data_IF_526322308364
#
_entry.id   IF_526322308364
#
_cell.length_a   1.000
_cell.length_b   1.000
_cell.length_c   1.000
_cell.angle_alpha   90.00
_cell.angle_beta   90.00
_cell.angle_gamma   90.00
#
_symmetry.space_group_name_H-M   'P 1'
#
loop_
_entity.id
_entity.type
_entity.pdbx_description
1 polymer ?
#
# COMPACT_ATOMS: atom_id res chain seq x y z
N UNK A 1 -13.32 9.73 -26.03
CA UNK A 1 -11.99 9.20 -25.25
C UNK A 1 -11.42 8.67 -24.14
N UNK A 2 -10.78 8.39 -24.30
CA UNK A 2 -9.73 7.26 -22.52
C UNK A 2 -9.42 8.69 -21.90
N UNK A 3 -9.63 8.42 -20.66
CA UNK A 3 -9.02 9.37 -19.49
C UNK A 3 -7.97 9.42 -19.20
N UNK A 4 -7.12 10.42 -18.92
CA UNK A 4 -5.77 10.17 -18.09
C UNK A 4 -6.24 9.27 -16.58
N UNK A 5 -4.82 9.14 -16.18
CA UNK A 5 -4.80 8.14 -14.98
C UNK A 5 -3.87 8.18 -14.20
N UNK A 6 -4.38 9.38 -12.92
CA UNK A 6 -2.50 9.83 -12.20
C UNK A 6 -2.60 8.54 -11.09
N UNK A 7 -2.14 7.45 -10.51
CA UNK A 7 -2.28 6.64 -9.85
C UNK A 7 -0.78 7.23 -8.75
N UNK A 8 -1.67 7.99 -7.23
CA UNK A 8 -0.46 8.07 -6.69
C UNK A 8 -0.50 7.15 -5.17
N UNK A 9 0.44 6.39 -5.11
CA UNK A 9 0.76 5.34 -3.92
C UNK A 9 1.53 5.88 -2.59
N UNK A 10 1.31 6.05 -1.73
CA UNK A 10 2.34 6.15 -0.54
C UNK A 10 2.68 4.52 -0.04
N UNK A 11 3.92 5.03 0.64
CA UNK A 11 4.56 3.44 1.36
C UNK A 11 4.46 3.81 3.04
N UNK A 12 4.28 2.89 3.63
CA UNK A 12 3.88 2.69 5.07
C UNK A 12 2.81 3.49 6.03
N UNK A 13 1.52 3.88 4.65
CA UNK A 13 0.60 4.93 5.21
C UNK A 13 -0.61 3.97 5.60
N UNK A 14 -1.55 3.89 6.97
CA UNK A 14 -2.50 3.50 7.06
C UNK A 14 -3.50 5.08 6.87
N UNK A 15 -5.17 4.47 6.80
CA UNK A 15 -5.58 5.57 6.52
C UNK A 15 -6.34 6.97 7.56
N UNK A 16 -6.16 5.79 8.42
CA UNK A 16 -6.32 6.79 9.79
C UNK A 16 -4.71 8.08 9.71
N UNK A 17 -3.91 8.03 8.96
CA UNK A 17 -2.84 8.80 8.53
C UNK A 17 -3.05 10.40 8.05
N UNK A 18 -4.51 10.30 7.49
CA UNK A 18 -5.09 11.67 6.83
C UNK A 18 -6.21 12.68 7.52
N UNK A 19 -6.10 13.53 7.43
CA UNK A 19 -7.14 14.42 8.03
C UNK A 19 -8.56 13.82 7.90
N UNK A 20 -8.78 13.69 6.27
CA UNK A 20 -10.46 13.33 5.81
C UNK A 20 -10.91 11.81 6.32
N UNK A 21 -9.79 11.19 7.22
CA UNK A 21 -10.27 9.60 8.20
C UNK A 21 -10.28 10.40 9.17
N UNK A 22 -10.65 11.16 9.43
CA UNK A 22 -11.08 11.90 11.10
C UNK A 22 -9.55 12.23 11.92
N UNK A 23 -8.60 12.05 11.19
CA UNK A 23 -7.68 12.74 12.37
C UNK A 23 -7.04 14.54 12.14
N UNK A 24 -7.54 14.66 13.27
CA UNK A 24 -7.49 16.43 13.74
C UNK A 24 -5.86 16.87 13.83
N UNK A 25 -5.10 16.29 14.14
CA UNK A 25 -3.61 16.37 14.45
C UNK A 25 -2.67 15.86 12.87
N UNK A 26 -3.42 15.88 11.94
CA UNK A 26 -2.50 16.07 10.66
C UNK A 26 -2.80 16.84 9.82
N UNK A 27 -1.86 17.52 9.57
CA UNK A 27 -2.08 18.04 8.13
C UNK A 27 -2.20 18.29 6.64
N UNK A 28 -3.34 17.74 6.19
CA UNK A 28 -3.28 17.13 4.81
C UNK A 28 -4.60 18.23 3.86
N UNK A 29 -4.19 19.37 3.78
CA UNK A 29 -5.77 19.83 3.23
C UNK A 29 -5.83 19.44 1.91
N UNK A 30 -4.89 18.78 1.15
CA UNK A 30 -4.94 18.81 -0.23
C UNK A 30 -5.95 17.60 -0.77
N UNK A 31 -5.26 16.62 0.44
CA UNK A 31 -5.91 15.53 0.32
C UNK A 31 -7.16 15.22 0.91
N UNK A 32 -7.11 16.23 1.76
CA UNK A 32 -9.15 16.62 2.53
C UNK A 32 -9.75 16.92 1.77
N UNK A 33 -9.33 18.26 0.61
CA UNK A 33 -9.95 18.53 -0.78
C UNK A 33 -10.56 17.76 -1.69
N UNK A 34 -9.38 16.70 -2.51
CA UNK A 34 -9.52 15.66 -2.47
C UNK A 34 -10.22 14.99 -2.16
N UNK A 35 -10.86 14.17 -1.27
CA UNK A 35 -11.81 13.65 -0.72
C UNK A 35 -13.29 14.11 -1.07
N UNK A 36 -13.27 15.79 -0.55
CA UNK A 36 -14.58 16.21 -0.46
C UNK A 36 -14.70 16.11 -1.68
N UNK A 37 -14.10 16.42 -2.74
CA UNK A 37 -14.73 16.22 -4.23
C UNK A 37 -14.62 15.25 -4.74
N UNK A 38 -14.30 14.08 -4.65
CA UNK A 38 -14.27 12.62 -5.17
C UNK A 38 -15.04 11.76 -3.95
N UNK A 39 -14.72 10.60 -4.12
CA UNK A 39 -15.26 9.50 -3.36
C UNK A 39 -13.83 9.02 -2.45
N UNK A 40 -14.34 8.45 -1.25
CA UNK A 40 -13.13 8.53 0.11
C UNK A 40 -13.88 6.86 0.24
N UNK A 41 -13.23 5.81 0.59
CA UNK A 41 -13.37 4.73 0.84
C UNK A 41 -13.44 4.51 2.27
N UNK A 42 -14.05 4.43 3.27
CA UNK A 42 -13.29 4.06 4.70
C UNK A 42 -13.04 2.76 5.00
N UNK A 43 -12.87 1.83 4.00
CA UNK A 43 -12.58 0.16 4.33
C UNK A 43 -11.99 -0.39 3.06
N UNK A 44 -10.75 0.58 2.76
CA UNK A 44 -10.23 -0.14 1.55
C UNK A 44 -8.86 -1.02 2.19
N UNK A 45 -8.51 -2.11 1.70
CA UNK A 45 -7.50 -2.52 2.42
C UNK A 45 -6.34 -3.32 1.51
N UNK A 46 -5.13 -3.43 1.77
CA UNK A 46 -4.44 -3.70 1.23
C UNK A 46 -3.95 -5.68 1.20
N UNK A 47 -3.82 -6.25 0.39
CA UNK A 47 -3.58 -7.82 0.49
C UNK A 47 -2.75 -8.21 1.38
N UNK A 48 -1.62 -7.85 1.28
CA UNK A 48 -0.38 -7.89 1.83
C UNK A 48 -0.06 -6.31 2.70
N UNK A 49 0.63 -6.52 3.92
CA UNK A 49 1.52 -5.60 4.64
C UNK A 49 2.31 -5.53 4.53
N UNK A 50 3.53 -5.27 3.05
CA UNK A 50 4.43 -5.44 2.72
C UNK A 50 4.61 -4.39 1.63
N UNK A 51 5.82 -4.08 0.87
CA UNK A 51 6.17 -3.29 -0.11
C UNK A 51 5.84 -3.54 -1.12
N UNK A 52 6.83 -5.17 -1.55
CA UNK A 52 6.76 -5.60 -2.92
C UNK A 52 6.03 -6.16 -2.97
N UNK A 53 5.10 -7.26 -2.05
CA UNK A 53 4.04 -8.26 -2.34
C UNK A 53 2.66 -6.83 -2.96
N UNK A 54 2.86 -6.14 -2.15
CA UNK A 54 1.54 -5.35 -2.20
C UNK A 54 1.42 -4.38 -3.53
N UNK A 55 2.60 -3.72 -3.84
CA UNK A 55 3.06 -3.33 -5.36
C UNK A 55 2.79 -4.16 -6.63
N UNK A 56 3.16 -5.28 -5.91
CA UNK A 56 2.95 -6.15 -7.34
C UNK A 56 1.61 -7.11 -7.18
N UNK A 57 0.79 -6.74 -6.21
CA UNK A 57 -0.49 -7.06 -5.86
C UNK A 57 -1.54 -5.73 -6.96
N UNK A 58 -1.48 -4.50 -6.49
CA UNK A 58 -1.61 -3.57 -7.02
C UNK A 58 -1.47 -3.54 -8.34
N UNK A 59 -0.30 -3.89 -9.11
CA UNK A 59 -0.01 -3.81 -10.60
C UNK A 59 -0.37 -4.77 -11.43
N UNK A 60 -0.88 -5.98 -10.90
CA UNK A 60 -1.11 -7.17 -11.84
C UNK A 60 -2.60 -7.68 -11.60
N UNK A 61 -3.64 -7.17 -10.44
CA UNK A 61 -4.66 -7.26 -9.66
C UNK A 61 -4.59 -8.82 -9.07
N UNK A 62 -3.63 -9.10 -8.54
CA UNK A 62 -3.24 -10.69 -8.27
C UNK A 62 -2.56 -10.97 -6.93
N UNK A 63 -3.32 -12.14 -6.04
CA UNK A 63 -2.95 -12.05 -4.87
C UNK A 63 -1.53 -12.83 -4.53
N UNK A 64 -0.74 -12.47 -3.42
CA UNK A 64 0.34 -13.31 -3.26
C UNK A 64 0.89 -14.81 -3.66
N UNK A 65 -0.25 -15.52 -3.47
CA UNK A 65 0.09 -16.77 -3.89
C UNK A 65 -0.35 -17.30 -5.30
N UNK A 66 -0.46 -15.98 -6.16
CA UNK A 66 -0.56 -16.24 -7.62
C UNK A 66 0.98 -15.36 -8.57
N UNK A 67 1.22 -14.47 -7.82
CA UNK A 67 2.58 -13.77 -8.61
C UNK A 67 3.77 -14.22 -7.97
N UNK A 68 3.53 -14.44 -6.50
CA UNK A 68 5.17 -15.60 -6.02
C UNK A 68 5.87 -14.59 -4.91
N UNK A 69 5.38 -13.52 -5.40
CA UNK A 69 5.99 -12.57 -4.26
C UNK A 69 5.33 -12.38 -2.93
N UNK A 70 6.21 -12.97 -2.00
CA UNK A 70 5.33 -13.07 -0.89
C UNK A 70 6.31 -12.00 0.77
N UNK A 71 7.47 -11.45 0.22
CA UNK A 71 7.53 -10.88 1.24
C UNK A 71 8.67 -9.86 0.33
N UNK A 72 8.73 -8.74 0.84
CA UNK A 72 10.05 -7.15 0.59
C UNK A 72 11.04 -8.23 -0.03
N UNK A 73 11.57 -7.57 -1.70
CA UNK A 73 12.62 -7.59 -2.40
C UNK A 73 13.91 -6.83 -1.65
N UNK A 74 14.94 -7.91 -1.14
CA UNK A 74 15.91 -7.08 -0.61
C UNK A 74 16.77 -6.29 -1.91
N UNK A 75 17.07 -5.49 -1.67
CA UNK A 75 17.50 -4.36 -2.47
C UNK A 75 19.31 -4.52 -2.59
N UNK A 76 19.53 -4.77 -1.49
CA UNK A 76 21.08 -5.57 -0.94
C UNK A 76 21.55 -6.72 -2.09
N UNK A 77 20.93 -7.63 -2.40
CA UNK A 77 21.16 -8.79 -3.35
C UNK A 77 20.94 -8.39 -4.83
N UNK A 78 20.15 -7.16 -4.94
CA UNK A 78 19.89 -6.43 -6.40
C UNK A 78 20.93 -6.64 -7.49
N UNK A 79 22.28 -6.67 -6.93
CA UNK A 79 23.22 -7.36 -8.42
C UNK A 79 23.74 -8.16 -8.05
N UNK A 80 22.69 -8.64 -7.63
CA UNK A 80 22.54 -11.05 -8.33
C UNK A 80 21.77 -11.30 -8.47
N UNK A 81 20.67 -10.18 -8.84
CA UNK A 81 19.34 -10.48 -9.94
C UNK A 81 20.03 -10.71 -11.28
N UNK A 82 19.18 -11.40 -11.99
CA UNK A 82 19.54 -11.25 -13.81
C UNK A 82 19.41 -9.52 -14.16
N UNK A 83 20.16 -9.61 -15.34
CA UNK A 83 20.55 -7.80 -15.95
C UNK A 83 18.89 -7.46 -15.85
N UNK A 84 18.01 -8.09 -16.47
CA UNK A 84 16.19 -7.75 -16.81
C UNK A 84 15.64 -8.26 -15.86
N UNK A 85 16.17 -8.50 -14.44
CA UNK A 85 14.87 -9.16 -13.33
C UNK A 85 13.75 -8.21 -13.06
N UNK A 86 12.63 -8.96 -13.35
CA UNK A 86 11.40 -8.17 -12.83
C UNK A 86 10.27 -9.41 -11.72
N UNK A 87 9.72 -9.06 -10.76
CA UNK A 87 9.37 -10.22 -9.84
C UNK A 87 7.98 -10.71 -10.27
N UNK A 88 7.71 -9.36 -11.49
CA UNK A 88 5.96 -9.65 -12.24
C UNK A 88 6.30 -9.72 -13.62
N UNK A 89 7.06 -9.95 -14.33
CA UNK A 89 7.72 -10.26 -15.76
C UNK A 89 6.89 -10.94 -16.69
N UNK A 90 6.29 -11.90 -15.89
CA UNK A 90 4.97 -13.21 -16.42
C UNK A 90 3.68 -12.83 -16.15
N UNK A 91 3.53 -11.92 -15.82
CA UNK A 91 1.74 -11.18 -16.22
C UNK A 91 1.76 -9.96 -16.48
N UNK A 92 0.18 -10.26 -17.13
CA UNK A 92 -0.14 -8.74 -17.73
C UNK A 92 -0.42 -7.60 -16.45
N UNK A 93 0.59 -6.22 -16.78
CA UNK A 93 0.34 -5.43 -15.55
C UNK A 93 -0.24 -4.25 -16.05
N UNK A 94 -1.27 -3.38 -15.06
CA UNK A 94 -1.70 -2.37 -15.47
C UNK A 94 -1.08 -1.45 -16.66
N UNK A 95 0.08 -0.95 -16.51
CA UNK A 95 0.82 -0.11 -17.47
C UNK A 95 1.26 -1.09 -18.52
N UNK A 96 1.96 -1.87 -19.16
CA UNK A 96 1.46 -2.98 -19.66
C UNK A 96 0.22 -3.04 -20.91
N UNK A 97 -0.72 -2.92 -20.10
CA UNK A 97 -1.97 -3.53 -21.13
C UNK A 97 -1.96 -1.52 -21.58
N UNK A 98 -2.43 -0.69 -20.64
CA UNK A 98 -2.10 1.16 -21.36
C UNK A 98 -1.46 0.88 -22.14
N UNK A 99 -0.06 1.03 -21.95
CA UNK A 99 0.79 1.18 -22.91
C UNK A 99 0.05 0.24 -24.67
N UNK A 100 0.32 -0.70 -24.53
CA UNK A 100 -0.38 -1.60 -25.79
C UNK A 100 -2.06 -1.22 -26.53
N UNK A 101 -2.39 0.13 -25.48
CA UNK A 101 -3.94 0.41 -25.92
C UNK A 101 -3.61 1.53 -25.92
N UNK A 102 -2.17 2.30 -26.10
CA UNK A 102 -1.77 3.86 -26.87
C UNK A 102 -1.54 4.71 -25.28
N UNK A 103 -1.73 4.27 -24.63
CA UNK A 103 -1.35 5.43 -23.27
C UNK A 103 0.05 5.48 -23.51
N UNK A 104 0.39 6.71 -22.79
CA UNK A 104 1.83 7.33 -22.67
C UNK A 104 1.83 6.88 -21.36
N UNK A 105 2.84 6.16 -20.59
CA UNK A 105 2.94 5.32 -19.69
C UNK A 105 4.60 6.04 -18.63
N UNK A 106 4.18 6.76 -17.21
CA UNK A 106 5.21 7.26 -16.64
C UNK A 106 4.96 6.20 -15.53
N UNK A 107 6.97 6.37 -14.52
CA UNK A 107 6.84 5.65 -13.17
C UNK A 107 7.55 6.36 -12.55
N UNK A 108 7.11 7.32 -11.62
CA UNK A 108 8.00 8.20 -10.57
C UNK A 108 7.85 8.25 -9.51
N UNK A 109 9.13 7.55 -8.84
CA UNK A 109 9.31 7.32 -7.45
C UNK A 109 9.72 5.65 -7.33
N UNK A 110 9.19 5.23 -6.46
CA UNK A 110 9.55 3.87 -5.71
C UNK A 110 8.70 2.84 -6.51
N UNK A 111 9.71 2.05 -7.17
CA UNK A 111 9.31 1.00 -7.65
C UNK A 111 9.22 -0.39 -6.83
N UNK A 112 10.21 -1.13 -6.37
CA UNK A 112 10.80 -2.06 -5.93
C UNK A 112 10.15 -3.22 -6.17
N UNK A 113 9.87 -3.90 -7.37
CA UNK A 113 9.74 -4.84 -8.24
C UNK A 113 10.48 -5.46 -9.01
N UNK A 114 12.10 -5.02 -8.84
CA UNK A 114 12.87 -5.60 -9.88
C UNK A 114 14.26 -4.57 -10.29
N UNK A 115 14.76 -4.96 -11.11
CA UNK A 115 16.20 -3.87 -12.08
C UNK A 115 15.37 -2.76 -11.57
N UNK A 116 16.22 -1.80 -11.88
CA UNK A 116 15.74 -0.02 -11.48
C UNK A 116 16.32 0.94 -12.61
N UNK A 117 17.28 -0.01 -13.05
CA UNK A 117 18.13 1.02 -14.41
C UNK A 117 17.86 0.82 -15.17
N UNK A 118 16.58 0.53 -15.79
CA UNK A 118 15.87 0.54 -17.11
C UNK A 118 14.02 0.42 -17.07
N UNK A 119 13.81 0.96 -17.56
CA UNK A 119 12.18 0.47 -17.69
C UNK A 119 11.66 -0.52 -17.56
N UNK A 120 10.64 -0.67 -17.52
CA UNK A 120 9.81 -2.23 -16.73
C UNK A 120 8.53 -1.87 -16.97
N UNK A 121 8.08 -3.18 -17.25
CA UNK A 121 5.94 -3.57 -17.20
C UNK A 121 6.04 -2.20 -18.26
N UNK A 122 6.17 -1.76 -19.33
CA UNK A 122 5.44 -1.37 -20.70
C UNK A 122 5.72 0.04 -19.52
N UNK A 123 6.36 1.09 -19.31
CA UNK A 123 6.61 1.77 -18.69
C UNK A 123 7.53 2.82 -19.77
N UNK A 124 7.23 4.04 -20.28
CA UNK A 124 7.77 4.77 -21.35
C UNK A 124 8.68 5.82 -20.86
N UNK A 125 8.08 6.02 -19.95
CA UNK A 125 9.00 7.21 -18.81
C UNK A 125 9.41 6.86 -17.50
N UNK A 126 10.75 6.54 -17.02
CA UNK A 126 11.30 6.03 -15.91
C UNK A 126 12.09 6.88 -15.01
N UNK A 127 11.63 7.42 -14.21
CA UNK A 127 12.33 8.37 -12.77
C UNK A 127 12.34 7.27 -11.71
N UNK A 128 13.10 6.69 -10.97
CA UNK A 128 13.19 6.01 -9.70
C UNK A 128 14.10 6.66 -9.16
N UNK A 129 14.26 6.02 -7.72
CA UNK A 129 15.30 5.72 -6.77
C UNK A 129 16.52 5.22 -7.01
N UNK A 130 17.61 4.58 -6.60
CA UNK A 130 18.72 3.49 -6.52
C UNK A 130 18.17 2.34 -5.56
N UNK A 131 17.46 2.18 -4.77
CA UNK A 131 16.79 1.77 -3.86
C UNK A 131 15.57 1.38 -3.34
N UNK A 132 15.06 0.00 -2.99
CA UNK A 132 13.53 0.05 -2.34
C UNK A 132 13.44 0.29 -1.07
N UNK A 133 14.32 0.84 -0.48
CA UNK A 133 14.16 0.84 1.21
C UNK A 133 14.81 2.68 1.30
N UNK A 134 13.72 3.14 1.87
CA UNK A 134 13.96 4.65 2.33
C UNK A 134 14.78 4.80 3.76
N UNK A 135 16.17 4.87 3.79
CA UNK A 135 17.26 5.22 4.90
C UNK A 135 17.35 6.35 5.53
N UNK A 136 17.27 7.83 4.47
CA UNK A 136 17.03 8.96 4.37
C UNK A 136 16.07 9.95 3.11
N UNK A 137 15.41 10.76 3.68
CA UNK A 137 14.55 11.57 2.66
C UNK A 137 15.63 12.67 1.63
N UNK A 138 16.75 12.62 2.30
CA UNK A 138 17.84 13.33 1.52
C UNK A 138 18.94 12.67 1.12
N UNK A 139 19.68 13.31 0.12
CA UNK A 139 20.72 12.55 -0.27
C UNK A 139 20.81 11.31 -0.92
N UNK A 140 19.34 11.16 -1.72
CA UNK A 140 19.23 9.96 -2.85
C UNK A 140 19.87 9.89 -3.80
N UNK A 141 20.14 8.42 -4.06
CA UNK A 141 20.93 8.66 -5.70
C UNK A 141 19.53 8.37 -6.65
N UNK A 142 19.07 9.25 -7.54
CA UNK A 142 18.23 8.98 -8.47
C UNK A 142 18.51 8.32 -9.75
N UNK A 143 17.46 7.90 -10.03
CA UNK A 143 17.45 7.43 -11.72
C UNK A 143 16.72 8.08 -12.80
N UNK A 144 17.47 8.62 -13.67
CA UNK A 144 16.47 9.40 -14.30
C UNK A 144 16.99 8.84 -16.27
N UNK A 145 15.85 8.20 -16.86
CA UNK A 145 16.16 7.70 -17.80
C UNK A 145 17.49 7.00 -18.29
N UNK A 146 18.07 6.31 -17.27
CA UNK A 146 19.11 5.56 -17.06
C UNK A 146 20.58 6.79 -16.25
N UNK A 147 20.77 7.62 -16.46
CA UNK A 147 21.56 8.32 -15.62
C UNK A 147 21.52 8.55 -14.21
N UNK A 148 22.42 8.43 -13.64
CA UNK A 148 22.05 8.27 -11.90
C UNK A 148 22.87 9.61 -11.40
N UNK A 149 22.10 10.05 -10.24
CA UNK A 149 22.69 11.42 -9.53
C UNK A 149 22.62 11.20 -7.81
N UNK A 150 23.19 11.78 -7.90
CA UNK A 150 22.66 11.67 -5.72
C UNK A 150 21.87 13.50 -5.89
N UNK A 151 20.66 13.47 -5.73
CA UNK A 151 19.92 14.43 -5.32
C UNK A 151 19.83 14.76 -4.27
N UNK A 152 20.27 16.41 -3.54
CA UNK A 152 20.05 16.81 -2.31
C UNK A 152 19.19 17.16 -1.30
N UNK A 153 18.25 17.40 -2.22
CA UNK A 153 16.54 17.64 -1.98
C UNK A 153 16.13 16.79 -1.09
N UNK A 154 14.77 17.05 -0.96
CA UNK A 154 13.51 15.90 -0.86
C UNK A 154 12.83 15.34 -1.72
N UNK A 155 13.10 13.76 -1.34
CA UNK A 155 12.80 12.74 -2.47
C UNK A 155 11.67 12.99 -2.90
N UNK A 156 10.39 13.04 -2.01
CA UNK A 156 8.94 13.48 -2.17
C UNK A 156 9.17 14.99 -2.94
N UNK A 157 9.53 15.83 -2.54
CA UNK A 157 9.51 16.98 -3.42
C UNK A 157 10.16 17.11 -5.20
N UNK A 158 11.42 16.10 -5.46
CA UNK A 158 12.11 15.81 -6.81
C UNK A 158 10.70 15.18 -7.20
N UNK A 159 10.22 14.14 -6.16
CA UNK A 159 9.06 13.01 -7.34
C UNK A 159 8.05 14.10 -7.49
N UNK A 160 7.80 14.98 -6.97
CA UNK A 160 6.53 15.80 -7.05
C UNK A 160 6.98 17.05 -8.13
N UNK A 161 8.05 17.75 -8.23
CA UNK A 161 8.39 18.29 -9.39
C UNK A 161 8.33 17.49 -10.74
N UNK A 162 8.76 16.26 -10.54
CA UNK A 162 8.98 15.10 -11.63
C UNK A 162 7.72 14.87 -12.19
N UNK A 163 7.07 14.89 -11.54
CA UNK A 163 5.31 14.48 -11.76
C UNK A 163 4.90 15.47 -12.43
N UNK A 164 5.02 16.51 -11.95
CA UNK A 164 4.37 18.01 -12.85
C UNK A 164 5.63 18.23 -14.59
N UNK A 165 6.58 18.22 -14.64
CA UNK A 165 7.41 18.16 -15.50
C UNK A 165 6.80 16.93 -16.19
N UNK A 166 6.52 16.03 -15.89
CA UNK A 166 6.12 15.25 -16.76
C UNK A 166 4.20 15.73 -17.39
N UNK A 167 3.37 16.27 -16.39
CA UNK A 167 2.11 16.77 -17.33
C UNK A 167 2.32 17.59 -17.64
N UNK A 168 3.07 18.62 -17.58
CA UNK A 168 3.13 20.31 -18.10
C UNK A 168 4.03 19.22 -19.90
N UNK A 169 4.61 18.28 -19.54
CA UNK A 169 4.89 17.67 -20.90
C UNK A 169 4.11 16.97 -22.26
N UNK A 170 3.33 17.06 -21.25
CA UNK A 170 1.97 16.24 -21.86
C UNK A 170 1.15 16.91 -22.98
N UNK A 171 1.21 18.63 -22.90
CA UNK A 171 0.67 19.33 -23.42
C UNK A 171 0.91 19.66 -25.20
N UNK A 172 2.23 19.15 -24.94
CA UNK A 172 2.78 18.66 -26.65
C UNK A 172 2.22 17.11 -27.18
N UNK A 173 1.46 16.38 -26.78
CA UNK A 173 0.51 15.76 -27.57
C UNK A 173 -0.42 15.73 -26.45
N UNK A 174 -1.85 16.32 -26.60
CA UNK A 174 -2.97 16.69 -25.78
C UNK A 174 -4.05 15.48 -25.96
N UNK A 175 -4.09 14.74 -26.99
CA UNK A 175 -4.90 13.82 -27.65
C UNK A 175 -4.56 12.46 -27.25
N UNK A 176 -3.17 12.28 -26.51
CA UNK A 176 -2.68 10.93 -25.93
C UNK A 176 -2.97 10.91 -24.46
N UNK A 177 -3.94 10.02 -24.30
CA UNK A 177 -3.91 9.31 -22.63
C UNK A 177 -2.23 9.05 -22.39
N UNK A 178 -2.63 9.06 -20.88
CA UNK A 178 -1.46 9.19 -20.13
C UNK A 178 -1.87 8.11 -18.90
N UNK A 179 -0.88 7.27 -18.49
CA UNK A 179 -0.88 7.13 -17.50
C UNK A 179 0.48 6.87 -16.16
N UNK A 180 0.34 8.44 -15.11
CA UNK A 180 0.73 8.71 -14.44
C UNK A 180 1.47 7.60 -13.19
N UNK A 181 2.18 6.72 -13.31
CA UNK A 181 2.61 6.25 -11.70
C UNK A 181 3.49 7.29 -10.65
N UNK A 182 2.69 7.38 -9.34
CA UNK A 182 3.52 8.33 -8.85
C UNK A 182 3.72 7.59 -7.38
N UNK A 183 4.42 6.60 -7.52
CA UNK A 183 4.77 5.68 -6.06
C UNK A 183 5.94 6.54 -5.13
N UNK A 184 5.25 7.45 -4.19
CA UNK A 184 6.06 8.15 -3.25
C UNK A 184 7.02 7.20 -2.20
N UNK A 185 8.14 7.57 -1.78
CA UNK A 185 9.17 6.69 -0.89
C UNK A 185 8.36 6.99 0.25
N UNK A 186 7.81 7.74 0.78
CA UNK A 186 7.58 7.98 2.20
C UNK A 186 5.74 7.80 2.12
N UNK A 187 5.27 7.93 3.71
CA UNK A 187 6.28 8.68 4.69
C UNK A 187 7.08 7.83 5.77
N UNK A 188 6.88 6.86 5.13
CA UNK A 188 7.75 5.42 5.65
C UNK A 188 8.56 5.78 7.02
N UNK A 189 7.38 4.67 7.50
CA UNK A 189 7.59 4.75 9.12
C UNK A 189 8.90 3.91 10.17
N UNK A 190 10.10 3.20 8.96
CA UNK A 190 11.10 2.55 9.79
C UNK A 190 12.08 3.84 9.52
N UNK A 191 12.98 2.74 10.63
CA UNK A 191 14.70 3.49 10.91
C UNK A 191 15.22 3.36 9.63
N UNK A 192 15.98 4.26 9.74
CA UNK A 192 16.53 5.48 10.13
C UNK A 192 15.91 6.83 9.39
N UNK A 193 14.89 6.33 8.63
CA UNK A 193 14.28 7.71 7.70
C UNK A 193 13.64 8.45 8.88
N UNK A 194 12.91 7.87 9.64
CA UNK A 194 12.31 9.29 10.60
C UNK A 194 13.24 9.45 11.96
N UNK A 195 14.15 9.39 12.34
CA UNK A 195 14.87 9.28 13.62
C UNK A 195 15.05 11.05 13.49
N UNK A 196 14.77 11.11 14.91
CA UNK A 196 15.11 12.56 15.21
C UNK A 196 14.09 13.63 14.71
N UNK A 197 14.17 15.08 14.87
CA UNK A 197 13.68 15.57 14.19
C UNK A 197 13.55 16.36 12.80
N UNK A 198 12.48 15.88 11.93
CA UNK A 198 12.41 16.27 10.91
C UNK A 198 13.09 17.74 10.17
N UNK A 199 13.51 17.60 9.08
CA UNK A 199 14.20 18.90 8.16
C UNK A 199 13.58 19.25 7.24
N UNK A 200 12.57 18.69 7.00
CA UNK A 200 11.22 19.30 6.19
C UNK A 200 10.67 20.68 6.19
N UNK A 201 10.21 21.27 5.19
CA UNK A 201 9.08 22.25 5.42
C UNK A 201 7.95 22.43 7.01
N UNK A 202 7.78 21.22 7.32
CA UNK A 202 6.30 20.66 7.84
C UNK A 202 7.11 20.62 9.46
N UNK A 203 8.11 20.42 9.72
CA UNK A 203 8.30 20.44 10.95
C UNK A 203 7.86 20.94 12.43
N UNK A 204 7.94 22.31 11.86
CA UNK A 204 7.60 23.01 12.87
C UNK A 204 6.67 23.14 13.20
N UNK A 205 5.46 22.44 12.59
CA UNK A 205 3.97 22.42 12.76
C UNK A 205 3.51 21.26 13.69
N UNK A 206 5.03 20.18 13.70
CA UNK A 206 4.22 19.02 14.29
C UNK A 206 5.46 19.10 15.74
N UNK A 207 6.60 20.08 16.00
CA UNK A 207 7.90 19.84 16.77
C UNK A 207 6.98 19.97 17.86
N UNK A 208 6.02 19.84 18.66
CA UNK A 208 5.40 20.39 20.07
C UNK A 208 3.99 19.96 19.68
N UNK A 209 3.32 19.02 19.01
CA UNK A 209 2.37 18.33 18.59
C UNK A 209 1.96 17.37 19.80
N UNK A 210 1.00 16.87 20.51
CA UNK A 210 0.86 15.95 21.76
C UNK A 210 0.83 14.47 20.99
N UNK A 211 0.57 14.73 19.32
CA UNK A 211 0.41 12.89 19.14
C UNK A 211 -0.29 12.29 20.16
N UNK A 212 -1.98 12.68 20.24
CA UNK A 212 -2.76 12.19 20.98
C UNK A 212 -3.79 11.19 20.15
N UNK A 213 -3.84 11.53 18.69
CA UNK A 213 -4.42 10.44 17.75
C UNK A 213 -3.49 8.96 17.59
N UNK A 214 -2.89 8.78 18.00
CA UNK A 214 -1.76 7.99 18.08
C UNK A 214 -1.93 7.15 19.71
N UNK A 215 -2.63 5.78 19.99
CA UNK A 215 -2.64 5.26 20.86
C UNK A 215 -1.24 4.68 21.53
N UNK A 216 -0.70 5.33 22.44
CA UNK A 216 0.78 4.90 23.34
C UNK A 216 0.10 3.33 23.78
N UNK A 217 0.19 2.72 23.30
CA UNK A 217 0.01 1.38 24.09
C UNK A 217 1.57 0.80 24.53
N UNK A 218 1.25 -0.47 25.55
CA UNK A 218 2.70 -1.01 25.87
C UNK A 218 2.94 -1.94 25.01
N UNK A 219 4.16 -2.36 24.83
CA UNK A 219 5.22 -3.36 24.66
C UNK A 219 3.97 -4.45 23.94
N UNK A 220 4.11 -5.19 22.81
CA UNK A 220 3.11 -6.42 22.16
C UNK A 220 4.24 -7.29 22.32
N UNK A 221 3.73 -8.69 23.33
CA UNK A 221 4.54 -10.08 23.56
C UNK A 221 4.90 -10.40 22.60
N UNK A 222 4.62 -10.76 21.03
CA UNK A 222 4.13 -11.01 19.98
C UNK A 222 5.62 -10.22 19.33
N UNK A 223 5.16 -8.84 19.27
CA UNK A 223 6.34 -8.35 18.63
C UNK A 223 8.17 -8.37 19.20
N UNK A 224 7.91 -8.94 20.67
CA UNK A 224 8.84 -9.27 21.66
C UNK A 224 9.65 -10.82 20.82
N UNK A 225 8.32 -11.51 20.76
CA UNK A 225 8.63 -12.99 20.20
C UNK A 225 9.43 -13.22 18.60
N UNK A 226 8.78 -12.22 18.06
CA UNK A 226 9.47 -11.77 16.55
C UNK A 226 10.64 -11.50 16.65
N UNK A 227 11.27 -10.71 17.83
CA UNK A 227 12.47 -9.84 18.10
C UNK A 227 13.60 -11.35 18.16
N UNK A 228 12.90 -12.10 19.62
CA UNK A 228 13.98 -13.19 20.20
C UNK A 228 14.23 -13.86 18.75
N UNK A 229 12.84 -14.66 18.01
CA UNK A 229 13.25 -15.07 16.74
C UNK A 229 14.11 -15.28 15.60
N UNK A 230 13.99 -13.52 15.40
CA UNK A 230 14.93 -13.08 14.62
C UNK A 230 16.48 -12.56 15.29
N UNK A 231 16.70 -12.69 16.63
CA UNK A 231 17.95 -12.81 17.18
C UNK A 231 18.64 -14.25 17.11
N UNK A 232 17.66 -15.29 17.64
CA UNK A 232 18.60 -16.79 17.16
C UNK A 232 18.44 -17.17 15.91
N UNK A 233 18.09 -16.49 15.09
CA UNK A 233 18.14 -17.14 13.66
C UNK A 233 19.12 -15.95 13.51
N UNK A 234 20.09 -15.26 13.77
CA UNK A 234 20.82 -14.36 13.18
C UNK A 234 21.98 -15.04 14.14
N UNK A 235 22.02 -15.66 15.64
CA UNK A 235 22.83 -16.23 16.14
C UNK A 235 23.11 -17.81 15.90
N UNK A 236 22.52 -17.99 14.63
CA UNK A 236 22.45 -19.21 13.49
C UNK A 236 22.94 -19.19 12.40
N UNK A 237 23.36 -18.03 12.37
CA UNK A 237 24.44 -17.10 10.91
C UNK A 237 23.05 -17.59 9.53
N UNK A 238 21.87 -17.32 10.09
CA UNK A 238 20.75 -17.31 9.13
C UNK A 238 20.62 -15.83 9.26
N UNK A 239 20.17 -14.84 7.84
CA UNK A 239 19.67 -13.78 7.97
C UNK A 239 18.09 -13.96 8.37
N UNK A 240 18.18 -12.92 9.77
CA UNK A 240 16.66 -13.24 10.18
C UNK A 240 16.12 -11.65 9.37
N UNK A 241 14.66 -11.56 9.95
CA UNK A 241 14.29 -10.39 9.69
C UNK A 241 14.94 -8.67 10.26
N UNK A 242 15.08 -7.81 9.40
CA UNK A 242 15.58 -6.52 10.55
C UNK A 242 14.62 -5.77 11.44
N UNK A 243 14.06 -6.75 12.15
CA UNK A 243 13.24 -5.81 13.23
C UNK A 243 13.62 -4.91 14.55
N UNK A 244 14.98 -4.25 14.33
CA UNK A 244 15.17 -4.17 15.42
C UNK A 244 14.88 -3.26 15.97
N UNK A 245 14.11 -2.09 14.56
CA UNK A 245 13.95 -0.90 14.60
C UNK A 245 12.01 -1.03 15.09
N UNK A 246 11.83 -2.23 15.44
CA UNK A 246 10.08 -2.12 15.84
C UNK A 246 10.45 -2.39 16.98
N UNK A 247 11.00 -2.46 17.97
CA UNK A 247 10.98 -2.33 19.19
C UNK A 247 11.79 -1.25 20.07
N UNK A 248 12.65 -0.04 18.95
CA UNK A 248 13.13 0.91 19.69
C UNK A 248 12.34 2.01 19.54
N UNK A 249 10.98 2.22 19.06
CA UNK A 249 10.54 3.31 18.23
C UNK A 249 9.27 4.06 19.00
N UNK A 250 8.04 2.26 19.87
CA UNK A 250 6.88 2.57 20.39
C UNK A 250 7.09 3.94 21.85
N UNK A 251 6.15 4.53 21.23
CA UNK A 251 5.91 5.91 21.61
C UNK A 251 7.25 7.16 21.47
N UNK A 252 8.09 6.64 20.50
CA UNK A 252 9.20 8.26 20.51
C UNK A 252 8.44 8.95 19.55
N UNK A 253 7.99 10.21 20.29
CA UNK A 253 7.39 11.21 20.34
C UNK A 253 8.11 12.08 18.86
N UNK A 254 9.26 12.23 18.94
CA UNK A 254 9.59 12.58 17.98
C UNK A 254 10.04 12.04 16.70
N UNK A 255 9.68 11.14 16.35
CA UNK A 255 9.64 9.68 15.51
C UNK A 255 8.00 10.00 14.93
N UNK A 256 7.15 9.73 15.54
CA UNK A 256 5.82 10.03 15.38
C UNK A 256 5.70 11.59 14.70
N UNK A 257 6.10 12.45 15.01
CA UNK A 257 6.09 13.84 14.95
C UNK A 257 6.50 13.93 13.27
N UNK A 258 8.14 13.30 13.23
CA UNK A 258 8.48 13.56 12.00
C UNK A 258 7.82 12.53 10.57
N UNK A 259 7.09 11.34 11.19
CA UNK A 259 6.44 10.91 10.27
C UNK A 259 5.51 11.41 9.75
N UNK A 260 4.38 12.28 10.47
CA UNK A 260 3.32 13.23 10.39
C UNK A 260 3.71 14.05 9.15
N UNK A 261 5.04 14.63 9.95
CA UNK A 261 5.85 15.77 8.67
C UNK A 261 5.73 15.59 7.42
N UNK A 262 5.94 14.34 7.30
CA UNK A 262 6.19 13.35 5.81
C UNK A 262 4.86 13.25 4.70
N UNK A 263 4.52 13.00 6.26
CA UNK A 263 2.76 13.10 5.28
C UNK A 263 2.25 14.27 4.87
N UNK A 264 2.36 15.27 5.54
CA UNK A 264 2.48 16.82 4.95
C UNK A 264 2.93 17.09 3.76
N UNK A 265 4.54 16.85 3.47
CA UNK A 265 5.05 16.92 2.41
C UNK A 265 4.47 16.15 1.16
N UNK A 266 4.17 14.71 1.80
CA UNK A 266 3.16 14.30 0.08
C UNK A 266 1.99 15.06 -0.20
N UNK A 267 1.24 15.61 1.19
CA UNK A 267 -0.56 16.33 0.78
C UNK A 267 0.59 17.31 -0.47
N UNK A 268 1.35 18.26 0.27
CA UNK A 268 1.64 19.19 -0.94
C UNK A 268 2.29 18.66 -2.23
N UNK A 269 2.60 17.79 -2.41
CA UNK A 269 3.28 17.30 -3.59
C UNK A 269 2.10 16.71 -4.95
N UNK A 270 0.73 16.24 -3.77
CA UNK A 270 -0.37 16.02 -4.16
C UNK A 270 -0.84 17.18 -4.89
N UNK A 271 -0.95 18.23 -4.08
CA UNK A 271 -1.65 19.81 -4.32
C UNK A 271 -0.59 20.46 -5.43
N UNK A 272 0.52 20.53 -5.92
CA UNK A 272 1.64 20.52 -6.92
C UNK A 272 1.02 19.86 -8.33
N UNK A 273 0.57 18.59 -8.09
CA UNK A 273 -0.21 17.34 -9.05
C UNK A 273 -1.19 17.74 -9.61
N UNK A 274 -2.51 18.41 -8.68
CA UNK A 274 -3.83 18.87 -9.22
C UNK A 274 -3.50 19.65 -9.94
N UNK A 275 -3.05 20.99 -9.16
CA UNK A 275 -3.13 22.01 -9.25
C UNK A 275 -1.97 21.93 -11.72
N UNK A 276 -1.62 21.48 -11.65
CA UNK A 276 -0.68 21.24 -13.12
C UNK A 276 -1.56 20.25 -13.71
N UNK A 277 -2.79 19.24 -13.21
CA UNK A 277 -3.59 18.97 -14.14
C UNK A 277 -5.02 20.44 -14.32
N UNK A 278 -4.57 20.82 -13.64
CA UNK A 278 -5.90 22.36 -13.90
C UNK A 278 -5.57 23.14 -14.69
N UNK A 279 -4.47 23.23 -14.39
CA UNK A 279 -3.48 24.52 -15.23
C UNK A 279 -3.12 24.37 -16.36
N UNK A 280 -3.02 22.87 -16.85
CA UNK A 280 -2.93 22.24 -18.15
C UNK A 280 -4.53 22.04 -19.00
N UNK A 281 -5.35 22.23 -18.00
CA UNK A 281 -6.69 21.54 -18.32
C UNK A 281 -6.91 19.96 -18.74
N UNK A 282 -6.29 19.44 -18.43
CA UNK A 282 -6.57 17.76 -18.16
C UNK A 282 -7.36 17.78 -17.03
N UNK A 283 -7.99 18.14 -16.25
CA UNK A 283 -8.82 18.21 -15.34
C UNK A 283 -9.86 17.33 -15.10
N UNK A 284 -10.50 18.10 -16.24
CA UNK A 284 -12.05 17.59 -16.55
C UNK A 284 -11.79 16.02 -17.43
N UNK A 285 -10.37 15.57 -18.00
CA UNK A 285 -10.60 14.12 -18.18
C UNK A 285 -9.32 13.55 -17.66
N UNK A 286 -9.39 13.27 -16.90
CA UNK A 286 -8.54 12.74 -15.57
C UNK A 286 -8.96 12.11 -14.80
N UNK A 287 -8.57 10.58 -14.47
CA UNK A 287 -9.32 10.30 -12.75
C UNK A 287 -7.92 10.24 -12.35
N UNK A 288 -8.17 10.54 -11.29
CA UNK A 288 -6.84 10.83 -9.88
C UNK A 288 -7.02 9.71 -9.08
N UNK A 289 -6.35 8.94 -8.58
CA UNK A 289 -6.30 7.59 -7.35
C UNK A 289 -5.23 7.94 -6.57
N UNK A 290 -5.48 8.46 -4.90
CA UNK A 290 -4.15 8.26 -3.93
C UNK A 290 -4.84 7.02 -3.16
N UNK A 291 -3.70 6.60 -3.01
CA UNK A 291 -3.98 5.18 -2.13
C UNK A 291 -2.18 5.06 -1.13
N UNK A 292 -1.96 3.96 -0.48
CA UNK A 292 -0.63 3.16 -0.01
C UNK A 292 -0.59 1.77 -0.68
N UNK A 293 0.61 1.72 -0.42
CA UNK A 293 0.92 0.37 -0.38
C UNK A 293 0.56 -0.56 0.74
N UNK A 294 0.12 -0.11 1.72
CA UNK A 294 0.13 -1.16 2.55
C UNK A 294 0.27 0.19 4.20
N UNK A 295 -0.88 -0.19 5.21
CA UNK A 295 -0.69 0.37 6.46
C UNK A 295 0.13 0.45 7.32
N UNK A 296 0.75 0.72 8.54
CA UNK A 296 1.27 0.60 9.77
C UNK A 296 1.14 1.55 10.93
N UNK A 297 1.54 0.07 11.66
CA UNK A 297 1.22 0.66 13.03
C UNK A 297 2.27 1.95 13.52
N UNK A 298 2.04 2.44 14.09
CA UNK A 298 2.69 3.75 14.79
C UNK A 298 2.75 3.76 16.28
N UNK A 299 2.42 2.21 16.78
CA UNK A 299 2.33 1.73 18.38
C UNK A 299 0.88 1.37 18.71
N UNK A 300 0.26 1.78 17.54
CA UNK A 300 -0.88 0.24 17.96
C UNK A 300 -0.85 -1.08 18.25
N UNK A 301 -1.56 -1.49 19.36
CA UNK A 301 -1.12 -2.60 19.86
C UNK A 301 0.21 -3.04 20.48
N UNK A 302 0.67 -2.13 20.46
CA UNK A 302 2.30 -2.31 21.08
C UNK A 302 2.97 -2.57 20.42
N UNK A 303 3.13 -2.48 19.28
CA UNK A 303 3.87 -2.44 18.07
C UNK A 303 4.42 -1.42 17.36
N UNK A 304 5.87 -1.39 16.57
CA UNK A 304 6.03 -0.61 15.37
C UNK A 304 6.31 -1.16 14.14
N UNK A 305 5.75 -1.12 13.56
CA UNK A 305 5.51 -1.73 12.02
C UNK A 305 4.08 -1.76 11.52
N UNK A 306 4.51 -2.72 9.94
CA UNK A 306 3.47 -3.78 9.47
C UNK A 306 2.92 -5.26 9.62
N UNK A 307 2.99 -5.84 8.80
CA UNK A 307 2.54 -6.97 9.08
C UNK A 307 2.89 -8.47 9.63
N UNK A 308 4.42 -8.09 9.19
CA UNK A 308 5.71 -9.30 10.10
C UNK A 308 6.10 -8.32 11.43
N UNK A 309 5.78 -7.32 11.86
CA UNK A 309 6.16 -6.68 13.00
C UNK A 309 5.61 -7.70 14.00
N UNK A 310 4.78 -8.31 14.07
CA UNK A 310 5.09 -9.45 15.27
C UNK A 310 4.74 -10.96 14.59
N UNK A 311 5.18 -11.90 15.62
CA UNK A 311 5.18 -13.69 14.94
C UNK A 311 3.75 -14.13 15.66
N UNK A 312 3.14 -15.09 15.76
CA UNK A 312 2.51 -15.17 14.09
C UNK A 312 2.38 -13.33 13.01
N UNK A 313 2.72 -13.36 12.14
CA UNK A 313 2.33 -12.19 11.25
C UNK A 313 0.74 -11.91 11.29
N UNK A 314 0.93 -10.24 11.73
CA UNK A 314 -0.40 -9.90 12.16
C UNK A 314 -1.42 -9.22 10.97
N UNK A 315 -2.33 -9.49 11.24
CA UNK A 315 -3.36 -8.85 9.96
C UNK A 315 -4.33 -8.17 10.95
N UNK A 316 -3.81 -7.22 11.56
CA UNK A 316 -4.77 -5.91 12.63
C UNK A 316 -5.11 -4.94 11.41
N UNK A 317 -6.02 -4.38 11.83
CA UNK A 317 -6.70 -3.26 10.56
C UNK A 317 -5.79 -2.42 10.09
N UNK A 318 -4.80 -1.89 11.09
CA UNK A 318 -3.46 -0.58 11.25
C UNK A 318 -2.30 -0.79 10.13
N UNK A 319 -2.82 -2.09 9.78
CA UNK A 319 -1.52 -2.39 9.19
C UNK A 319 -2.36 -2.63 7.88
N UNK A 320 -3.09 -2.47 7.24
CA UNK A 320 -4.10 -2.63 6.20
C UNK A 320 -4.93 -2.09 5.37
N UNK A 321 -5.33 -1.68 6.76
CA UNK A 321 -6.30 -0.54 6.56
C UNK A 321 -5.42 0.73 5.75
N UNK A 322 -5.57 1.13 4.11
CA UNK A 322 -4.86 1.79 3.26
C UNK A 322 -5.93 3.41 3.03
N UNK A 323 -5.45 4.48 3.01
CA UNK A 323 -6.56 5.33 1.95
C UNK A 323 -6.65 5.10 0.86
N UNK A 324 -7.78 5.26 0.04
CA UNK A 324 -8.35 5.44 -1.22
C UNK A 324 -9.35 6.58 -1.31
N UNK A 325 -8.55 7.73 -2.30
CA UNK A 325 -9.53 8.42 -2.49
C UNK A 325 -9.54 8.58 -3.90
N UNK A 326 -10.54 8.86 -4.65
CA UNK A 326 -10.74 8.68 -6.07
C UNK A 326 -11.63 9.90 -6.73
N UNK A 327 -11.18 10.22 -8.25
CA UNK A 327 -11.43 11.54 -8.20
C UNK A 327 -11.33 12.10 -9.69
N UNK A 328 -12.55 12.19 -10.20
CA UNK A 328 -12.10 12.81 -11.47
C UNK A 328 -13.54 12.48 -12.90
N UNK A 329 -12.83 12.29 -13.79
CA UNK A 329 -13.75 11.76 -14.83
C UNK A 329 -14.65 10.88 -14.55
N UNK A 330 -16.31 11.15 -14.77
CA UNK A 330 -16.56 10.14 -14.49
C UNK A 330 -17.32 9.42 -13.03
N UNK A 331 -16.18 10.39 -11.88
CA UNK A 331 -16.65 9.74 -10.94
C UNK A 331 -17.92 10.77 -9.57
N UNK A 332 -18.85 10.29 -9.55
CA UNK A 332 -19.69 11.31 -8.80
C UNK A 332 -19.43 11.57 -7.06
N UNK A 333 -18.51 12.99 -7.50
CA UNK A 333 -17.86 13.64 -5.82
C UNK A 333 -18.78 13.83 -4.78
N UNK A 334 -18.38 14.19 -3.89
CA UNK A 334 -18.47 13.89 -2.65
C UNK A 334 -19.34 13.17 -1.90
N UNK A 335 -18.80 11.68 -1.79
CA UNK A 335 -19.32 10.86 -1.43
C UNK A 335 -18.12 10.21 -0.40
N UNK A 336 -18.65 9.47 0.56
CA UNK A 336 -18.05 8.26 1.09
C UNK A 336 -18.57 6.96 1.11
N UNK A 337 -17.84 6.05 0.65
CA UNK A 337 -18.31 4.59 0.81
C UNK A 337 -17.61 3.81 1.89
N UNK A 338 -19.10 2.82 2.85
CA UNK A 338 -17.99 2.12 3.50
C UNK A 338 -17.83 0.62 3.23
N UNK A 339 -17.99 0.58 1.63
CA UNK A 339 -17.89 -0.94 1.43
C UNK A 339 -16.47 -1.51 1.58
N UNK A 340 -16.26 -2.28 1.52
CA UNK A 340 -14.73 -3.19 2.00
C UNK A 340 -14.08 -3.57 0.51
N UNK A 341 -12.99 -2.81 0.34
CA UNK A 341 -12.44 -3.33 -1.30
C UNK A 341 -11.05 -3.46 -0.86
N UNK A 342 -10.66 -3.56 -1.91
CA UNK A 342 -8.94 -4.36 -1.47
C UNK A 342 -8.27 -3.18 -2.92
N UNK A 343 -7.29 -3.26 -2.53
CA UNK A 343 -5.94 -2.10 -3.41
C UNK A 343 -5.47 -3.66 -4.49
N UNK A 344 -6.30 -4.50 -5.01
CA UNK A 344 -5.87 -5.31 -6.20
C UNK A 344 -7.14 -5.03 -6.90
N UNK A 345 -8.32 -4.43 -6.29
CA UNK A 345 -9.75 -4.23 -7.10
C UNK A 345 -9.31 -2.78 -7.76
N UNK A 346 -8.35 -1.82 -7.63
CA UNK A 346 -8.07 -0.88 -8.71
C UNK A 346 -7.92 -1.22 -10.02
N UNK A 347 -7.35 -2.85 -10.08
CA UNK A 347 -6.67 -3.20 -11.53
C UNK A 347 -7.92 -3.65 -12.38
N UNK A 348 -8.79 -4.03 -11.91
CA UNK A 348 -10.33 -4.74 -12.75
C UNK A 348 -11.16 -3.39 -12.72
N UNK A 349 -11.41 -2.25 -12.03
CA UNK A 349 -11.84 -1.23 -12.00
C UNK A 349 -11.54 -0.57 -13.11
N UNK A 350 -10.40 0.26 -13.44
CA UNK A 350 -9.54 0.65 -14.05
C UNK A 350 -9.82 0.02 -15.73
N UNK A 351 -9.62 -0.74 -15.76
CA UNK A 351 -9.67 -1.89 -16.87
C UNK A 351 -11.13 -1.91 -17.73
N UNK A 352 -11.93 -2.14 -16.49
CA UNK A 352 -13.70 -1.70 -16.92
C UNK A 352 -13.64 -0.05 -17.61
N UNK A 353 -13.06 0.68 -16.39
CA UNK A 353 -13.64 1.81 -17.01
C UNK A 353 -13.00 2.96 -18.29
N UNK A 354 -12.24 2.00 -18.57
CA UNK A 354 -11.88 1.89 -19.71
C UNK A 354 -11.83 1.41 -20.90
N UNK A 355 -12.50 0.23 -20.75
CA UNK A 355 -14.10 -0.95 -21.84
C UNK A 355 -12.65 -1.43 -21.85
N UNK A 356 -11.54 -2.00 -21.29
CA UNK A 356 -10.63 -2.96 -21.99
C UNK A 356 -10.80 -4.67 -20.94
N UNK A 357 -11.68 -5.16 -21.10
CA UNK A 357 -12.86 -5.94 -20.65
C UNK A 357 -11.94 -7.46 -21.69
N UNK A 358 -11.58 -7.46 -22.59
CA UNK A 358 -11.09 -8.38 -23.38
C UNK A 358 -9.46 -8.98 -21.91
N UNK A 359 -8.82 -8.28 -21.74
CA UNK A 359 -7.36 -7.91 -21.19
C UNK A 359 -8.14 -8.61 -19.71
N UNK A 360 -9.43 -8.59 -19.09
CA UNK A 360 -9.96 -9.13 -18.01
C UNK A 360 -10.44 -10.81 -18.18
N UNK A 361 -11.02 -11.13 -19.07
CA UNK A 361 -11.75 -12.24 -19.30
C UNK A 361 -11.01 -13.20 -19.49
N UNK A 362 -9.63 -12.88 -19.72
CA UNK A 362 -8.51 -14.37 -19.99
C UNK A 362 -7.97 -14.67 -18.46
N UNK A 363 -8.06 -13.61 -17.48
CA UNK A 363 -7.09 -13.91 -16.15
C UNK A 363 -8.21 -14.49 -15.01
N UNK A 364 -7.73 -15.52 -14.51
CA UNK A 364 -8.21 -15.83 -13.37
C UNK A 364 -7.79 -15.45 -11.99
N UNK A 365 -7.93 -14.16 -12.12
CA UNK A 365 -7.58 -12.79 -10.85
C UNK A 365 -8.86 -12.59 -10.24
N UNK A 366 -8.26 -12.41 -8.53
CA UNK A 366 -9.35 -12.06 -7.31
C UNK A 366 -9.58 -10.50 -7.75
N UNK A 367 -9.41 -9.32 -8.05
CA UNK A 367 -9.45 -8.16 -8.55
C UNK A 367 -10.61 -8.29 -8.96
N UNK A 368 -11.58 -6.67 -7.85
CA UNK A 368 -13.25 -6.97 -8.38
C UNK A 368 -13.40 -5.64 -9.05
N UNK A 369 -13.95 -5.17 -10.12
CA UNK A 369 -14.67 -4.33 -10.17
C UNK A 369 -15.46 -3.20 -9.53
N UNK A 370 -15.31 -2.27 -8.61
CA UNK A 370 -16.12 -1.78 -7.80
C UNK A 370 -16.26 -0.07 -8.80
N UNK A 371 -16.57 -0.11 -10.07
CA UNK A 371 -17.37 0.72 -10.41
C UNK A 371 -18.12 1.24 -10.34
N UNK A 372 -19.00 0.08 -9.94
CA UNK A 372 -20.67 0.44 -9.69
C UNK A 372 -20.82 1.78 -8.39
N UNK A 373 -20.00 1.44 -7.23
CA UNK A 373 -19.50 2.32 -5.52
C UNK A 373 -19.00 3.66 -6.39
N UNK A 374 -18.20 3.83 -7.35
CA UNK A 374 -17.79 5.41 -8.34
C UNK A 374 -18.57 6.38 -8.14
N UNK A 375 -20.44 5.62 -7.88
CA UNK A 375 -21.15 6.59 -8.80
C UNK A 375 -22.50 5.98 -7.31
N UNK A 376 -22.38 5.79 -6.44
CA UNK A 376 -23.03 5.33 -4.91
C UNK A 376 -24.20 4.10 -5.32
N UNK A 377 -23.75 3.06 -6.27
CA UNK A 377 -24.08 1.86 -6.31
C UNK A 377 -23.57 1.19 -5.86
N UNK A 378 -24.19 0.34 -4.73
CA UNK A 378 -23.66 -0.88 -4.08
C UNK A 378 -24.62 -2.17 -4.11
N UNK A 379 -25.71 -2.44 -4.78
CA UNK A 379 -26.57 -3.42 -4.93
C UNK A 379 -26.16 -5.14 -4.58
N UNK A 380 -25.17 -4.78 -5.64
CA UNK A 380 -24.15 -6.16 -5.83
C UNK A 380 -22.82 -6.20 -5.56
N UNK A 381 -22.77 -5.21 -4.06
CA UNK A 381 -21.25 -5.82 -3.41
C UNK A 381 -21.09 -6.40 -2.47
N UNK A 382 -19.94 -7.46 -2.02
CA UNK A 382 -20.25 -8.50 -0.95
C UNK A 382 -18.95 -7.54 -0.35
N UNK A 383 -19.16 -6.90 0.65
CA UNK A 383 -18.21 -6.77 2.05
C UNK A 383 -17.08 -7.38 2.72
N UNK A 384 -16.23 -8.07 1.84
CA UNK A 384 -15.59 -8.87 2.27
C UNK A 384 -13.50 -8.61 1.48
N UNK A 385 -12.87 -8.52 2.31
CA UNK A 385 -11.34 -8.49 1.83
C UNK A 385 -10.53 -9.75 2.06
N UNK A 386 -9.72 -10.19 1.20
CA UNK A 386 -9.01 -11.28 1.96
C UNK A 386 -7.35 -10.96 1.98
N UNK A 387 -6.77 -11.53 2.81
CA UNK A 387 -5.73 -10.73 3.46
C UNK A 387 -4.74 -12.24 3.16
N UNK A 388 -3.13 -11.79 2.74
CA UNK A 388 -2.36 -13.11 2.88
C UNK A 388 -0.94 -12.59 2.69
N UNK A 389 -0.34 -12.76 4.30
CA UNK A 389 0.71 -12.33 5.17
C UNK A 389 1.92 -13.64 5.37
N UNK A 390 2.63 -14.56 4.46
CA UNK A 390 3.37 -15.49 4.80
C UNK A 390 2.63 -16.31 5.58
N UNK A 391 2.92 -16.72 6.80
CA UNK A 391 2.06 -17.94 7.41
C UNK A 391 0.28 -17.37 7.58
N UNK A 392 -0.02 -16.26 7.55
CA UNK A 392 -1.22 -15.85 7.60
C UNK A 392 -2.26 -15.78 6.86
N UNK A 393 -3.29 -16.11 6.55
CA UNK A 393 -4.75 -15.85 5.48
C UNK A 393 -5.48 -15.19 6.62
N UNK A 394 -5.82 -14.57 6.31
CA UNK A 394 -7.05 -13.00 6.75
C UNK A 394 -8.37 -13.13 5.93
N UNK A 395 -9.71 -13.17 6.92
CA UNK A 395 -10.47 -12.28 5.88
C UNK A 395 -11.09 -11.50 7.06
N UNK A 396 -11.90 -10.23 6.23
CA UNK A 396 -12.13 -9.25 6.90
C UNK A 396 -13.95 -8.60 6.63
N UNK A 397 -14.78 -8.56 7.21
CA UNK A 397 -15.66 -8.43 6.78
C UNK A 397 -16.62 -7.04 7.28
N UNK A 398 -17.59 -6.19 7.43
CA UNK A 398 -18.17 -5.68 8.67
C UNK A 398 -18.40 -5.88 9.88
N UNK A 399 -18.37 -6.90 10.29
CA UNK A 399 -18.69 -7.53 11.49
C UNK A 399 -18.19 -8.49 12.55
N UNK A 400 -16.61 -9.13 11.36
CA UNK A 400 -16.00 -9.91 11.94
C UNK A 400 -14.31 -10.05 11.17
N UNK A 401 -13.53 -10.10 11.84
CA UNK A 401 -11.92 -10.03 11.36
C UNK A 401 -11.39 -11.86 12.10
N UNK A 402 -10.79 -12.54 11.06
CA UNK A 402 -10.61 -14.17 11.56
C UNK A 402 -9.30 -14.35 10.75
N UNK A 403 -8.32 -14.64 11.40
CA UNK A 403 -7.05 -14.76 11.38
C UNK A 403 -6.65 -16.35 10.72
N UNK A 404 -6.38 -17.01 10.25
CA UNK A 404 -6.09 -18.63 9.73
C UNK A 404 -4.65 -18.65 9.49
N UNK A 405 -3.95 -19.72 10.56
CA UNK A 405 -2.35 -19.75 10.05
C UNK A 405 -2.36 -20.82 9.82
N UNK A 406 -0.93 -21.22 8.90
CA UNK A 406 -0.59 -22.09 8.52
C UNK A 406 0.81 -22.86 8.75
N UNK A 407 1.67 -23.72 8.92
CA UNK A 407 3.24 -23.82 9.07
C UNK A 407 3.31 -24.30 10.48
N UNK A 408 2.13 -24.06 11.32
CA UNK A 408 2.92 -24.40 12.93
C UNK A 408 3.13 -25.62 12.95
N UNK A 409 4.30 -26.15 14.10
CA UNK A 409 4.89 -27.14 14.54
C UNK A 409 4.12 -27.32 16.00
N UNK A 410 4.78 -28.51 16.33
CA UNK A 410 4.40 -29.04 17.95
C UNK A 410 5.50 -27.99 18.79
N UNK A 411 6.75 -27.23 18.33
CA UNK A 411 7.03 -26.25 18.94
C UNK A 411 7.14 -24.70 19.11
N UNK A 412 6.32 -24.62 17.67
CA UNK A 412 5.92 -23.47 17.94
C UNK A 412 4.72 -23.89 17.06
N UNK A 413 3.59 -23.81 17.79
CA UNK A 413 1.86 -23.66 17.51
C UNK A 413 1.13 -22.74 17.00
N UNK A 414 0.89 -22.30 15.86
CA UNK A 414 0.32 -21.52 15.58
C UNK A 414 -1.64 -21.09 15.81
N UNK A 415 -1.59 -19.82 16.82
CA UNK A 415 -3.38 -20.08 16.93
C UNK A 415 -3.83 -19.09 16.12
N UNK A 416 -5.22 -19.49 15.67
CA UNK A 416 -6.06 -19.05 15.08
C UNK A 416 -6.47 -17.57 16.13
N UNK A 417 -7.10 -16.67 14.95
CA UNK A 417 -7.65 -15.08 15.91
C UNK A 417 -8.70 -15.01 15.48
N UNK A 418 -9.71 -14.92 16.13
CA UNK A 418 -10.97 -14.20 15.43
C UNK A 418 -11.57 -12.78 16.67
N UNK A 419 -11.86 -12.19 16.13
CA UNK A 419 -12.28 -10.44 16.11
C UNK A 419 -13.80 -10.29 15.66
N UNK A 420 -14.60 -9.77 16.93
CA UNK A 420 -16.19 -9.19 16.55
C UNK A 420 -15.61 -7.64 16.58
N UNK A 421 -16.07 -7.18 15.41
CA UNK A 421 -15.45 -5.67 15.11
C UNK A 421 -16.73 -4.54 15.40
N UNK A 422 -17.82 -5.55 15.56
CA UNK A 422 -18.93 -4.55 15.85
C UNK A 422 -18.82 -3.74 17.28
N UNK A 423 -18.38 -5.07 18.57
CA UNK A 423 -18.01 -5.00 19.79
C UNK A 423 -17.16 -4.55 20.13
N UNK A 424 -15.91 -4.61 19.60
CA UNK A 424 -14.09 -4.68 19.49
C UNK A 424 -13.76 -4.33 18.15
N UNK A 425 -14.07 -3.25 17.44
CA UNK A 425 -13.66 -2.47 16.25
C UNK A 425 -11.85 -2.40 16.20
N UNK A 426 -10.93 -2.28 17.46
CA UNK A 426 -9.70 -2.42 17.39
C UNK A 426 -9.06 -3.66 17.46
N UNK A 427 -9.94 -4.58 17.64
CA UNK A 427 -8.98 -6.14 17.98
C UNK A 427 -8.57 -6.08 18.75
N UNK A 428 -9.02 -5.95 20.17
CA UNK A 428 -8.52 -6.70 21.40
C UNK A 428 -8.62 -7.46 22.19
N UNK A 429 -9.84 -8.39 21.84
CA UNK A 429 -10.49 -9.31 22.56
C UNK A 429 -10.03 -10.68 21.39
N UNK A 430 -9.32 -11.07 21.41
CA UNK A 430 -9.64 -12.62 20.48
C UNK A 430 -10.23 -13.65 21.28
N UNK A 431 -11.24 -14.03 20.70
CA UNK A 431 -12.71 -14.96 20.53
C UNK A 431 -12.41 -16.21 19.98
N UNK A 432 -11.10 -16.46 19.53
CA UNK A 432 -10.92 -18.13 18.88
C UNK A 432 -10.89 -19.11 19.83
N UNK A 433 -11.77 -20.11 19.59
CA UNK A 433 -11.81 -21.57 20.38
C UNK A 433 -12.77 -21.33 21.56
N UNK A 434 -13.31 -20.33 21.45
CA UNK A 434 -14.94 -20.43 22.29
C UNK A 434 -15.75 -21.00 21.92
N UNK A 435 -16.49 -21.72 22.88
CA UNK A 435 -17.26 -22.71 22.02
C UNK A 435 -18.74 -22.17 21.29
N UNK A 436 -18.91 -20.52 21.87
CA UNK A 436 -20.45 -19.75 21.01
C UNK A 436 -19.94 -19.50 19.52
N UNK A 437 -18.14 -19.03 19.51
CA UNK A 437 -18.00 -18.64 18.21
C UNK A 437 -17.59 -19.72 16.68
N UNK A 438 -17.36 -21.16 17.40
CA UNK A 438 -17.07 -22.53 16.59
C UNK A 438 -17.68 -22.04 15.31
N UNK A 439 -18.86 -21.92 14.87
CA UNK A 439 -19.62 -22.49 13.57
C UNK A 439 -19.46 -20.57 12.66
N UNK A 440 -18.90 -19.63 13.61
CA UNK A 440 -18.40 -18.66 13.08
C UNK A 440 -17.69 -18.48 12.19
N UNK A 441 -16.21 -19.13 13.05
CA UNK A 441 -14.64 -19.80 12.84
C UNK A 441 -14.90 -20.38 12.07
N UNK A 442 -15.63 -21.75 11.56
CA UNK A 442 -15.84 -22.56 11.12
C UNK A 442 -16.05 -22.09 9.18
N UNK A 443 -17.19 -20.94 9.71
CA UNK A 443 -17.79 -20.12 8.16
C UNK A 443 -16.54 -19.23 7.78
N UNK A 444 -15.84 -18.55 8.77
CA UNK A 444 -14.81 -17.17 7.89
C UNK A 444 -13.42 -18.34 7.26
N UNK A 445 -13.25 -19.48 8.04
CA UNK A 445 -12.15 -20.25 7.46
C UNK A 445 -12.54 -20.95 6.24
N UNK A 446 -13.86 -21.40 5.89
CA UNK A 446 -14.44 -22.19 4.80
C UNK A 446 -14.24 -21.25 3.55
N UNK A 447 -14.93 -19.57 3.90
CA UNK A 447 -14.23 -18.39 3.22
C UNK A 447 -12.79 -18.41 2.66
N UNK A 448 -12.02 -18.50 3.60
CA UNK A 448 -10.66 -18.53 3.36
C UNK A 448 -10.33 -19.45 2.10
N UNK A 449 -10.46 -20.66 2.79
CA UNK A 449 -9.90 -22.09 1.56
C UNK A 449 -10.58 -21.65 0.61
N UNK A 450 -11.99 -21.65 -0.02
CA UNK A 450 -12.82 -21.45 -1.01
C UNK A 450 -12.44 -20.43 -2.02
N UNK A 451 -11.82 -19.19 -1.02
CA UNK A 451 -10.93 -17.93 -2.17
C UNK A 451 -9.50 -18.48 -2.40
N UNK A 452 -8.76 -18.83 -1.37
CA UNK A 452 -7.52 -19.48 -2.27
C UNK A 452 -7.39 -20.70 -2.67
N UNK A 453 -8.08 -21.43 -2.91
CA UNK A 453 -8.28 -22.80 -3.68
C UNK A 453 -8.88 -22.48 -4.82
N UNK A 454 -9.68 -21.39 -5.63
CA UNK A 454 -9.66 -20.99 -6.27
C UNK A 454 -8.67 -20.09 -7.31
N UNK A 455 -8.06 -19.22 -6.33
CA UNK A 455 -7.17 -18.59 -7.29
C UNK A 455 -6.03 -18.60 -6.88
N UNK A 456 -5.33 -19.58 -6.11
CA UNK A 456 -4.29 -20.00 -5.62
C UNK A 456 -3.17 -20.54 -6.87
N UNK A 457 -1.92 -19.88 -7.54
CA UNK A 457 -1.27 -20.75 -8.18
C UNK A 457 -0.26 -21.79 -7.65
N UNK A 458 -0.55 -23.00 -7.56
CA UNK A 458 0.34 -24.83 -6.96
C UNK A 458 1.85 -23.77 -7.37
N UNK A 459 2.25 -23.12 -8.73
CA UNK A 459 3.53 -22.67 -8.49
C UNK A 459 4.24 -21.89 -7.32
N UNK A 460 3.23 -20.99 -6.98
CA UNK A 460 3.46 -20.07 -6.09
C UNK A 460 2.88 -19.58 -4.80
N UNK A 461 1.86 -20.81 -4.64
CA UNK A 461 1.18 -20.65 -3.06
C UNK A 461 1.86 -21.44 -2.28
N UNK A 462 2.13 -21.04 -0.72
CA UNK A 462 2.85 -21.76 0.16
C UNK A 462 2.62 -22.29 1.10
N UNK A 463 1.27 -22.72 0.68
CA UNK A 463 0.21 -23.62 1.81
C UNK A 463 -0.53 -24.87 1.28
N UNK A 464 -0.03 -24.80 -0.13
CA UNK A 464 -0.78 -26.13 -1.27
C UNK A 464 0.13 -27.00 -1.59
#
# INVERSE_FOLDING_TARGET
DFPNIVLIMTDNQPAEAVGCYGNNEIYTPNLDALAADGVRFNNAYCPNAMCSPSRASVWSGRMPCQHGVHTWLNDKLMDQWPEDWNAIAEFDTLPEILNRNGYATAMIGKYHLGKLDKPQNGIDHWITMSRGHTLDFYGNEMIVNGDTFIHDGHSVDFFSEKAVDYIDGRTNSPDQPFLLMLPYNGPYGHWPAILGPAKNQFWDRYADMPMTSIPREGLNERAIDAFQLAMEWLHQGKEGPNFYSLLQLPNNLTSLRNYYSQVSVIDHGVGQVMNALKENGFDDNTIVIYTADHGFSLGHHGFWGHGQATWPSNAYRIAYNIPLLMWGAGISGKQSSSSFVSSTDIYATLLDRLGLWEDLEKQNIPSRNFTGLLIGDDDNWTDEVFIEQEETRAIRTPAWSYFKRFGGSETYPLKNELYDLINDPDERADLSGQKEHQDKERELSDKIDIFFNTYANPKFDLWN
#
